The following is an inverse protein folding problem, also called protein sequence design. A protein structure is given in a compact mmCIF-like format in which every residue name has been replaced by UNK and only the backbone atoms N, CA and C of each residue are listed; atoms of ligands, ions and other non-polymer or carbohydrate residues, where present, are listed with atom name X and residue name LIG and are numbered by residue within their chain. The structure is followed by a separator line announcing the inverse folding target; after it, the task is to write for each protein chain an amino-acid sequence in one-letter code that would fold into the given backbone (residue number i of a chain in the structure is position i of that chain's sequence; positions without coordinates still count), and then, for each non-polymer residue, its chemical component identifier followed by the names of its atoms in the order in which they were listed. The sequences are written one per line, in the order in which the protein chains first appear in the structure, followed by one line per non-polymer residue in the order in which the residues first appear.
data_IF_026742511832
#
_entry.id   IF_026742511832
#
_cell.length_a   1.000
_cell.length_b   1.000
_cell.length_c   1.000
_cell.angle_alpha   90.00
_cell.angle_beta   90.00
_cell.angle_gamma   90.00
#
_symmetry.space_group_name_H-M   'P 1'
#
loop_
_entity.id
_entity.type
_entity.pdbx_description
1 polymer ?
#
# COMPACT_ATOMS: atom_id res chain seq x y z
N UNK A 1 25.57 -40.72 -40.71
CA UNK A 1 26.10 -40.11 -39.49
C UNK A 1 25.99 -38.75 -39.32
N UNK A 2 24.78 -38.16 -37.99
CA UNK A 2 24.20 -37.05 -37.53
C UNK A 2 24.64 -36.12 -36.88
N UNK A 3 25.27 -34.90 -37.63
CA UNK A 3 26.47 -34.27 -36.62
C UNK A 3 25.98 -33.97 -35.56
N UNK A 4 26.86 -34.83 -34.11
CA UNK A 4 26.07 -34.28 -32.64
C UNK A 4 26.35 -32.72 -32.34
N UNK A 5 27.20 -31.59 -32.98
CA UNK A 5 27.05 -30.45 -33.06
C UNK A 5 25.70 -30.04 -33.66
N UNK A 6 25.21 -30.80 -34.32
CA UNK A 6 24.06 -29.69 -35.11
C UNK A 6 22.53 -30.11 -33.78
N UNK A 7 22.79 -31.33 -33.12
CA UNK A 7 21.69 -31.47 -32.08
C UNK A 7 21.74 -31.01 -30.87
N UNK A 8 23.19 -30.42 -30.53
CA UNK A 8 23.73 -29.70 -29.40
C UNK A 8 22.91 -28.21 -29.28
N UNK A 9 23.16 -27.71 -30.73
CA UNK A 9 22.78 -26.45 -31.01
C UNK A 9 21.37 -26.30 -31.31
N UNK A 10 20.80 -27.39 -31.62
CA UNK A 10 18.97 -27.09 -31.26
C UNK A 10 18.32 -27.14 -30.03
N UNK A 11 19.13 -28.26 -28.90
CA UNK A 11 18.88 -28.16 -27.75
C UNK A 11 19.03 -27.07 -27.19
N UNK A 12 20.39 -26.54 -27.08
CA UNK A 12 20.72 -24.95 -26.58
C UNK A 12 19.59 -24.07 -27.04
N UNK A 13 19.32 -23.63 -28.26
CA UNK A 13 17.83 -22.54 -28.65
C UNK A 13 16.77 -22.85 -28.28
N UNK A 14 16.45 -24.43 -28.20
CA UNK A 14 15.22 -24.69 -27.58
C UNK A 14 14.68 -24.08 -26.45
N UNK A 15 16.20 -24.47 -25.74
CA UNK A 15 15.96 -24.01 -24.08
C UNK A 15 15.93 -22.76 -23.99
N UNK A 16 16.55 -21.91 -24.77
CA UNK A 16 16.67 -20.19 -24.87
C UNK A 16 14.98 -19.54 -25.45
N UNK A 17 14.64 -20.55 -26.11
CA UNK A 17 13.29 -20.06 -26.61
C UNK A 17 12.54 -20.51 -25.47
N UNK A 18 12.45 -21.57 -24.55
CA UNK A 18 11.60 -21.57 -23.20
C UNK A 18 11.64 -21.07 -22.22
N UNK A 19 13.51 -20.54 -22.10
CA UNK A 19 13.62 -19.59 -20.97
C UNK A 19 12.82 -17.88 -21.21
N UNK A 20 13.10 -17.57 -22.76
CA UNK A 20 12.68 -16.09 -23.08
C UNK A 20 11.17 -15.81 -22.62
N UNK A 21 10.16 -17.50 -23.45
CA UNK A 21 8.55 -17.41 -23.61
C UNK A 21 7.97 -17.71 -21.65
N UNK A 22 9.01 -17.48 -20.77
CA UNK A 22 8.66 -17.84 -19.50
C UNK A 22 8.97 -16.44 -18.57
N UNK A 23 10.00 -15.55 -19.42
CA UNK A 23 9.74 -14.08 -18.72
C UNK A 23 9.02 -13.47 -19.65
N UNK A 24 8.63 -13.30 -20.65
CA UNK A 24 7.10 -12.80 -21.35
C UNK A 24 6.14 -13.32 -20.65
N UNK A 25 5.92 -14.57 -20.12
CA UNK A 25 4.87 -15.51 -19.73
C UNK A 25 3.99 -14.92 -18.33
N UNK A 26 5.51 -14.40 -17.79
CA UNK A 26 4.99 -13.54 -16.45
C UNK A 26 4.55 -11.79 -16.09
N UNK A 27 4.18 -11.54 -17.18
CA UNK A 27 3.89 -9.91 -17.06
C UNK A 27 2.31 -10.63 -17.34
N UNK A 28 1.96 -10.68 -16.07
CA UNK A 28 -0.18 -10.36 -15.99
C UNK A 28 0.20 -9.12 -16.41
N UNK A 29 -0.96 -9.04 -17.14
CA UNK A 29 -1.44 -7.40 -17.44
C UNK A 29 -1.83 -6.53 -16.35
N UNK A 30 -1.06 -6.19 -15.85
CA UNK A 30 -1.03 -5.10 -14.31
C UNK A 30 -2.84 -4.65 -14.36
N UNK A 31 -3.87 -4.78 -13.79
CA UNK A 31 -4.46 -4.47 -13.54
C UNK A 31 -4.97 -2.87 -13.80
N UNK A 32 -5.26 -2.12 -14.30
CA UNK A 32 -5.63 -0.54 -14.34
C UNK A 32 -4.15 0.09 -14.41
N UNK A 33 -3.60 -0.75 -15.15
CA UNK A 33 -2.38 0.22 -15.50
C UNK A 33 -1.92 1.60 -16.33
N UNK A 34 -3.27 2.06 -16.85
CA UNK A 34 -3.26 3.22 -17.34
C UNK A 34 -3.50 4.43 -15.97
N UNK A 35 -4.78 4.09 -14.98
CA UNK A 35 -5.01 4.65 -13.94
C UNK A 35 -3.88 4.93 -12.67
N UNK A 36 -2.56 3.78 -13.20
CA UNK A 36 -1.93 3.62 -12.41
C UNK A 36 -0.22 4.51 -12.71
N UNK A 37 -0.26 4.87 -14.44
CA UNK A 37 0.34 5.55 -14.27
C UNK A 37 1.21 6.62 -13.29
N UNK A 38 2.46 6.38 -13.10
CA UNK A 38 3.46 7.36 -12.24
C UNK A 38 3.29 7.38 -11.19
N UNK A 39 2.31 6.38 -10.86
CA UNK A 39 2.38 5.48 -9.20
C UNK A 39 3.23 4.73 -8.82
N UNK A 40 4.37 5.42 -9.05
CA UNK A 40 5.73 4.52 -8.80
C UNK A 40 6.29 4.88 -7.52
N UNK A 41 6.48 4.70 -6.32
CA UNK A 41 7.20 5.60 -5.27
C UNK A 41 8.34 4.34 -4.60
N UNK A 42 9.40 4.99 -4.51
CA UNK A 42 10.99 4.36 -3.96
C UNK A 42 10.84 4.84 -2.58
N UNK A 43 10.47 3.79 -1.67
CA UNK A 43 10.69 4.43 -0.60
C UNK A 43 12.19 4.22 0.52
N UNK A 44 12.73 4.97 1.27
CA UNK A 44 14.14 5.09 2.23
C UNK A 44 14.18 3.77 2.72
N UNK A 45 15.32 3.01 3.05
CA UNK A 45 15.94 2.45 3.96
C UNK A 45 16.23 3.67 5.41
N UNK A 46 15.83 3.34 6.68
CA UNK A 46 15.56 4.24 7.61
C UNK A 46 16.83 3.52 8.59
N UNK A 47 17.73 4.13 9.43
CA UNK A 47 18.64 3.89 10.30
C UNK A 47 18.06 3.78 11.75
N UNK A 48 16.98 4.50 12.23
CA UNK A 48 16.68 4.84 13.26
C UNK A 48 15.06 4.95 13.00
N UNK A 49 14.48 3.74 14.06
CA UNK A 49 12.98 4.00 13.82
C UNK A 49 12.44 5.66 15.05
N UNK A 50 11.37 5.98 13.93
CA UNK A 50 10.75 7.08 14.73
C UNK A 50 9.96 6.66 16.13
N UNK A 51 9.80 7.36 16.72
CA UNK A 51 8.68 7.19 17.69
C UNK A 51 7.14 7.18 17.13
N UNK A 52 6.31 6.12 17.72
CA UNK A 52 4.73 5.61 16.98
C UNK A 52 3.81 6.70 18.32
N UNK A 53 3.83 7.61 18.02
CA UNK A 53 2.89 8.50 19.26
C UNK A 53 1.76 9.49 18.29
N UNK A 54 2.31 9.65 16.94
CA UNK A 54 1.53 10.54 15.71
C UNK A 54 2.10 11.59 15.45
N UNK A 55 3.29 11.88 15.86
CA UNK A 55 3.99 13.44 15.82
C UNK A 55 5.29 12.96 15.09
N UNK A 56 5.45 13.94 13.57
CA UNK A 56 6.03 13.72 12.47
C UNK A 56 7.25 14.45 12.63
N UNK A 57 8.19 14.47 14.02
CA UNK A 57 9.23 15.84 14.11
C UNK A 57 10.54 14.87 13.80
N UNK A 58 10.33 13.47 14.17
CA UNK A 58 11.45 12.22 14.18
C UNK A 58 12.56 12.48 12.99
N UNK A 59 13.75 12.81 13.02
CA UNK A 59 14.53 13.12 11.95
C UNK A 59 14.31 12.54 10.52
N UNK A 60 13.95 11.20 10.53
CA UNK A 60 13.53 10.45 9.31
C UNK A 60 12.44 11.12 8.49
N UNK A 61 11.53 11.60 9.13
CA UNK A 61 10.30 12.01 8.07
C UNK A 61 10.94 13.44 7.41
N UNK A 62 11.72 14.19 7.74
CA UNK A 62 12.24 14.94 6.79
C UNK A 62 13.31 14.30 6.06
N UNK A 63 13.59 13.28 6.01
CA UNK A 63 14.23 12.90 5.13
C UNK A 63 13.53 11.87 4.29
N UNK A 64 12.23 11.77 3.76
CA UNK A 64 11.64 10.83 3.43
C UNK A 64 10.96 12.49 2.30
N UNK A 65 10.78 11.88 0.78
CA UNK A 65 9.90 12.62 0.37
C UNK A 65 8.77 12.02 0.40
N UNK A 66 7.61 12.65 0.54
CA UNK A 66 6.41 12.34 1.01
C UNK A 66 5.73 12.13 -0.25
N UNK A 67 4.66 11.08 -0.40
CA UNK A 67 3.74 11.04 -1.43
C UNK A 67 2.62 11.87 -1.24
N UNK A 68 1.98 12.97 -2.51
CA UNK A 68 1.26 13.85 -2.08
C UNK A 68 0.21 14.06 -3.29
N UNK A 69 0.78 13.36 -4.64
CA UNK A 69 0.01 13.05 -5.95
C UNK A 69 -1.44 12.24 -5.93
N UNK A 70 -2.31 12.18 -4.87
CA UNK A 70 -3.64 11.21 -4.03
C UNK A 70 -4.33 12.15 -5.24
N UNK A 71 -5.42 10.90 -5.30
CA UNK A 71 -6.48 11.34 -6.36
C UNK A 71 -8.01 10.67 -5.98
N UNK A 72 -8.96 11.97 -6.00
CA UNK A 72 -10.13 11.40 -4.94
C UNK A 72 -11.13 10.35 -5.61
N UNK A 73 -11.60 9.63 -5.21
CA UNK A 73 -12.41 8.43 -5.62
C UNK A 73 -14.23 9.00 -5.33
N UNK A 74 -14.74 10.10 -4.21
CA UNK A 74 -15.99 10.54 -4.34
C UNK A 74 -15.97 12.02 -3.80
N UNK A 75 -16.84 12.83 -4.03
CA UNK A 75 -17.81 12.13 -4.95
C UNK A 75 -17.11 12.81 -6.29
N UNK A 76 -16.13 13.33 -6.83
CA UNK A 76 -15.80 13.90 -8.23
C UNK A 76 -14.83 12.19 -8.17
N UNK A 77 -14.73 11.16 -9.20
CA UNK A 77 -13.99 10.36 -9.54
C UNK A 77 -12.70 10.64 -10.32
N UNK A 78 -11.65 10.32 -9.87
CA UNK A 78 -9.91 10.44 -10.37
C UNK A 78 -9.89 12.42 -10.52
N UNK A 79 -10.50 13.64 -9.83
CA UNK A 79 -10.12 14.58 -9.32
C UNK A 79 -9.24 14.78 -8.67
N UNK A 80 -9.00 16.37 -8.58
CA UNK A 80 -7.67 16.49 -7.62
C UNK A 80 -8.40 16.40 -6.06
N UNK A 81 -7.61 16.03 -4.87
CA UNK A 81 -8.57 15.78 -4.23
C UNK A 81 -8.45 17.11 -3.20
N UNK A 82 -10.14 17.22 -2.53
CA UNK A 82 -10.73 18.52 -2.02
C UNK A 82 -9.99 19.16 -0.90
N UNK A 83 -8.97 17.60 -0.14
CA UNK A 83 -8.02 18.19 0.82
C UNK A 83 -7.07 17.72 0.41
N UNK A 84 -5.69 18.30 0.74
CA UNK A 84 -4.27 17.98 0.76
C UNK A 84 -4.12 16.63 1.52
N UNK A 85 -3.10 15.33 1.05
CA UNK A 85 -2.55 15.40 2.04
C UNK A 85 -1.00 14.82 1.76
N UNK A 86 -0.56 14.27 2.80
CA UNK A 86 0.67 14.07 2.58
C UNK A 86 1.78 12.19 3.40
N UNK A 87 2.15 11.36 2.80
CA UNK A 87 2.60 10.30 2.95
C UNK A 87 3.83 10.03 2.44
N UNK A 88 3.79 9.37 3.78
CA UNK A 88 5.65 9.32 4.61
C UNK A 88 6.10 8.21 4.41
N UNK A 89 6.70 7.41 3.50
CA UNK A 89 7.11 5.71 3.42
C UNK A 89 8.31 5.41 3.78
N UNK A 90 8.79 5.10 4.82
CA UNK A 90 10.08 4.36 4.98
C UNK A 90 10.30 2.72 5.73
N UNK A 91 11.44 2.24 5.85
CA UNK A 91 11.36 0.70 6.30
C UNK A 91 12.65 0.99 6.56
N UNK A 92 12.66 -0.45 7.84
CA UNK A 92 14.36 -0.96 8.15
C UNK A 92 13.78 -2.65 8.07
N UNK A 93 14.85 -3.51 8.16
CA UNK A 93 14.70 -4.53 8.10
C UNK A 93 13.63 -5.61 8.60
N UNK A 94 12.86 -4.83 9.31
CA UNK A 94 11.72 -5.32 9.80
C UNK A 94 10.36 -4.64 9.84
N UNK A 95 10.33 -3.56 9.89
CA UNK A 95 9.35 -2.99 9.50
C UNK A 95 9.01 -1.88 9.09
N UNK A 96 7.74 -1.70 8.05
CA UNK A 96 7.50 -0.59 7.18
C UNK A 96 6.76 0.28 8.22
N UNK A 97 7.60 1.84 7.82
CA UNK A 97 7.01 3.03 8.96
C UNK A 97 6.15 3.74 7.76
N UNK A 98 5.10 4.09 8.59
CA UNK A 98 3.98 4.90 7.76
C UNK A 98 3.62 6.32 8.70
N UNK A 99 3.86 7.40 8.18
CA UNK A 99 3.40 8.23 8.77
C UNK A 99 2.33 9.24 7.73
N UNK A 100 1.35 9.88 7.89
CA UNK A 100 0.38 10.74 7.41
C UNK A 100 0.25 11.81 7.89
N UNK A 101 0.17 12.81 6.91
CA UNK A 101 -0.36 14.24 7.66
C UNK A 101 -1.56 14.51 6.76
N UNK A 102 -2.60 14.68 7.14
CA UNK A 102 -4.09 14.91 6.93
C UNK A 102 -4.52 16.38 6.67
N UNK A 103 -4.65 17.19 6.08
CA UNK A 103 -5.04 18.29 5.70
C UNK A 103 -6.78 18.89 5.98
N UNK A 104 -6.80 19.68 6.77
CA UNK A 104 -8.52 19.94 6.70
C UNK A 104 -8.62 21.41 7.19
N UNK A 105 -9.55 21.84 5.89
CA UNK A 105 -9.97 23.35 6.07
C UNK A 105 -10.59 24.01 6.97
N UNK A 106 -11.07 23.23 7.59
CA UNK A 106 -12.40 23.39 8.90
C UNK A 106 -11.86 22.40 10.05
N UNK A 107 -10.53 22.51 10.53
CA UNK A 107 -9.95 21.41 11.71
C UNK A 107 -11.04 21.24 12.95
N UNK A 108 -11.75 22.61 12.77
CA UNK A 108 -13.21 21.77 14.33
C UNK A 108 -14.14 21.15 14.13
N UNK A 109 -14.07 20.45 12.51
CA UNK A 109 -14.91 19.39 12.42
C UNK A 109 -14.80 18.39 11.95
N UNK A 110 -13.65 18.07 12.06
CA UNK A 110 -12.73 16.60 12.50
C UNK A 110 -13.81 15.51 13.39
N UNK A 111 -14.65 14.86 13.02
CA UNK A 111 -15.22 13.77 13.07
C UNK A 111 -14.09 13.03 14.02
N UNK A 112 -14.34 12.32 15.14
CA UNK A 112 -13.24 11.45 16.11
C UNK A 112 -14.55 10.71 16.93
N UNK A 113 -15.06 9.83 16.72
CA UNK A 113 -15.42 9.23 17.63
C UNK A 113 -14.79 8.15 18.23
N UNK A 114 -14.91 7.56 19.54
CA UNK A 114 -14.32 6.61 19.91
C UNK A 114 -14.55 5.60 20.08
N UNK A 115 -14.58 4.36 19.54
CA UNK A 115 -14.72 2.68 20.27
C UNK A 115 -13.50 1.69 20.24
N UNK A 116 -14.19 0.61 20.87
CA UNK A 116 -13.52 -0.57 20.53
C UNK A 116 -12.37 -0.25 19.52
N UNK A 117 -11.13 -0.90 19.66
CA UNK A 117 -10.36 -1.34 18.26
C UNK A 117 -11.25 -2.70 17.49
N UNK A 118 -11.07 -2.56 16.00
CA UNK A 118 -11.50 -3.20 15.38
C UNK A 118 -13.34 -3.02 15.17
N UNK A 119 -13.85 -2.17 15.92
CA UNK A 119 -15.25 -1.44 15.32
C UNK A 119 -15.55 -0.43 14.27
N UNK A 120 -15.76 -1.13 13.33
CA UNK A 120 -15.53 -0.56 11.97
C UNK A 120 -16.89 0.89 11.92
N UNK A 121 -17.74 0.44 12.05
CA UNK A 121 -19.26 0.67 12.35
C UNK A 121 -19.65 1.90 13.69
N UNK A 122 -18.45 1.75 14.70
CA UNK A 122 -18.37 2.62 15.39
C UNK A 122 -17.81 3.92 15.62
N UNK A 123 -16.66 3.98 15.03
CA UNK A 123 -15.68 4.80 14.78
C UNK A 123 -14.95 5.15 13.35
N UNK A 124 -15.31 4.23 12.01
CA UNK A 124 -15.00 4.73 11.04
C UNK A 124 -16.06 4.86 10.34
N UNK A 125 -15.61 4.81 8.98
CA UNK A 125 -17.17 5.48 7.70
C UNK A 125 -17.55 7.14 8.28
N UNK A 126 -18.88 6.75 8.74
CA UNK A 126 -19.25 8.21 8.80
C UNK A 126 -19.04 8.71 10.19
N UNK A 127 -18.46 8.28 11.05
CA UNK A 127 -18.33 8.37 13.06
C UNK A 127 -17.11 8.99 12.92
N UNK A 128 -16.07 9.17 11.77
CA UNK A 128 -14.86 9.50 12.08
C UNK A 128 -14.34 10.01 11.30
N UNK A 129 -13.15 10.86 11.03
CA UNK A 129 -12.29 10.85 9.77
C UNK A 129 -11.00 10.13 10.15
N UNK A 130 -10.56 9.30 9.07
CA UNK A 130 -9.86 8.08 9.45
C UNK A 130 -8.48 7.95 8.47
N UNK A 131 -7.43 7.51 8.01
CA UNK A 131 -6.68 7.19 6.96
C UNK A 131 -6.59 5.37 7.47
N UNK A 132 -6.58 5.05 5.99
CA UNK A 132 -6.25 3.64 6.30
C UNK A 132 -5.02 3.41 5.08
N UNK A 133 -4.16 2.15 5.29
CA UNK A 133 -3.31 2.02 3.72
C UNK A 133 -3.81 0.09 3.82
N UNK A 134 -3.60 -0.03 2.15
CA UNK A 134 -3.86 -1.73 1.98
C UNK A 134 -2.78 -1.54 1.43
N UNK A 135 -1.89 -3.20 1.82
CA UNK A 135 -1.12 -4.19 1.68
C UNK A 135 -1.02 -5.27 0.75
N UNK A 136 -0.94 -5.03 -1.08
CA UNK A 136 -1.22 -6.43 -1.19
C UNK A 136 0.48 -6.94 -1.63
N UNK A 137 0.89 -7.57 -0.43
CA UNK A 137 2.24 -7.65 -0.28
C UNK A 137 2.70 -9.20 -1.17
N UNK A 138 1.69 -9.41 -2.01
CA UNK A 138 2.25 -11.02 -2.70
C UNK A 138 2.18 -10.47 -4.31
N UNK A 139 1.79 -9.46 -4.72
CA UNK A 139 1.36 -8.54 -5.54
C UNK A 139 0.30 -9.55 -6.52
N UNK A 140 -0.06 -10.43 -5.75
CA UNK A 140 -0.89 -11.28 -6.60
C UNK A 140 -2.64 -10.70 -6.74
N UNK A 141 -2.82 -9.57 -6.60
CA UNK A 141 -4.40 -8.73 -7.18
C UNK A 141 -5.11 -9.12 -6.63
N UNK A 142 -5.41 -10.00 -5.76
CA UNK A 142 -6.43 -10.72 -4.75
C UNK A 142 -6.50 -10.52 -3.30
N UNK A 143 -5.33 -11.04 -2.65
CA UNK A 143 -4.94 -10.76 -1.39
C UNK A 143 -4.56 -9.42 -0.94
N UNK A 144 -5.13 -8.98 -0.18
CA UNK A 144 -4.27 -7.84 0.85
C UNK A 144 -4.44 -7.89 2.74
N UNK A 145 -3.79 -6.50 3.49
CA UNK A 145 -3.81 -6.42 4.45
C UNK A 145 -4.37 -5.08 4.79
N UNK A 146 -5.24 -4.45 5.37
CA UNK A 146 -5.97 -3.26 5.59
C UNK A 146 -5.21 -2.54 6.86
N UNK A 147 -5.06 -1.89 7.09
CA UNK A 147 -4.91 -1.37 8.68
C UNK A 147 -5.36 0.19 8.80
N UNK A 148 -5.74 0.66 9.63
CA UNK A 148 -6.72 1.91 9.96
C UNK A 148 -6.37 2.46 11.08
N UNK A 149 -6.43 3.76 10.79
CA UNK A 149 -6.73 4.34 12.14
C UNK A 149 -7.15 5.80 12.42
N UNK A 150 -8.46 5.84 12.90
CA UNK A 150 -9.36 7.05 13.23
C UNK A 150 -8.51 8.27 13.88
N UNK A 151 -9.15 9.35 13.99
CA UNK A 151 -9.20 10.77 14.32
C UNK A 151 -8.58 10.80 16.22
N UNK A 152 -9.56 9.94 16.37
CA UNK A 152 -9.25 9.47 18.31
C UNK A 152 -8.09 8.37 18.34
N UNK A 153 -7.49 8.01 17.30
CA UNK A 153 -6.23 6.58 17.92
C UNK A 153 -7.12 5.49 18.10
N UNK A 154 -8.68 4.95 17.40
CA UNK A 154 -9.10 3.81 16.95
C UNK A 154 -8.23 2.97 16.48
N UNK A 155 -7.93 1.73 16.11
CA UNK A 155 -7.13 1.09 15.21
C UNK A 155 -8.30 -0.39 14.38
N UNK A 156 -8.35 -0.69 13.24
CA UNK A 156 -8.94 -1.38 12.75
C UNK A 156 -7.91 -2.50 12.08
N UNK A 157 -8.01 -3.36 12.03
CA UNK A 157 -7.19 -4.13 11.05
C UNK A 157 -7.88 -5.46 10.16
N UNK A 158 -7.69 -5.75 9.23
CA UNK A 158 -8.59 -6.97 8.16
C UNK A 158 -7.67 -7.25 6.84
N UNK A 159 -7.93 -9.11 6.82
CA UNK A 159 -7.03 -9.17 5.70
C UNK A 159 -8.41 -9.52 4.03
N UNK A 160 -8.17 -9.02 2.91
CA UNK A 160 -8.99 -8.63 1.94
C UNK A 160 -8.21 -10.34 1.28
N UNK A 161 -9.31 -11.08 0.48
CA UNK A 161 -9.24 -12.26 -0.34
C UNK A 161 -10.29 -11.69 -0.81
N UNK A 162 -10.11 -12.73 -2.53
CA UNK A 162 -10.69 -12.67 -3.39
C UNK A 162 -11.29 -11.13 -4.23
N UNK A 163 -10.09 -10.21 -4.16
CA UNK A 163 -10.31 -8.78 -4.31
C UNK A 163 -11.43 -8.17 -3.91
N UNK A 164 -12.62 -8.99 -3.14
CA UNK A 164 -13.67 -7.95 -2.58
C UNK A 164 -13.92 -8.40 -1.38
N UNK A 165 -13.89 -10.05 -0.69
CA UNK A 165 -14.37 -10.00 0.79
C UNK A 165 -13.36 -9.97 1.55
N UNK A 166 -13.82 -9.57 3.04
CA UNK A 166 -13.22 -9.33 3.93
C UNK A 166 -12.89 -10.39 5.09
N UNK A 167 -11.54 -10.54 5.81
CA UNK A 167 -11.63 -11.47 7.00
C UNK A 167 -11.28 -10.31 8.19
N UNK A 168 -12.27 -10.22 8.36
CA UNK A 168 -12.24 -9.19 10.05
C UNK A 168 -11.86 -10.04 11.36
N UNK A 169 -11.49 -10.68 10.73
CA UNK A 169 -10.91 -11.77 12.31
C UNK A 169 -9.36 -11.89 12.35
N UNK A 170 -8.70 -11.84 11.13
CA UNK A 170 -7.70 -11.43 10.78
C UNK A 170 -7.16 -9.96 11.91
N UNK A 171 -5.87 -10.83 12.87
CA UNK A 171 -5.07 -9.42 13.80
C UNK A 171 -3.83 -9.60 13.56
N UNK A 172 -3.10 -8.27 13.20
CA UNK A 172 -2.17 -8.20 12.99
C UNK A 172 -1.35 -7.27 14.45
N UNK A 173 -0.11 -7.64 14.77
CA UNK A 173 0.95 -7.07 15.49
C UNK A 173 1.52 -5.56 15.15
N UNK A 174 0.42 -4.89 15.73
CA UNK A 174 1.18 -3.16 14.84
C UNK A 174 0.47 -2.21 15.78
N UNK A 175 1.01 -0.84 16.05
CA UNK A 175 1.10 0.41 16.56
C UNK A 175 0.83 1.51 15.84
N UNK A 176 0.15 2.26 16.31
CA UNK A 176 -0.74 4.15 15.53
C UNK A 176 -0.53 4.66 16.34
#
# INVERSE_FOLDING_TARGET
LINHKIINLKCKLFLLILFISGVLSQTEQEPFATEKEGKVYYIKAVSDAPSIDGVLDDAIWSSILPITDFIQEEPDNMALPTENMEVYLGYDDRTLYIGAKLYDSNPAEIARQLAPRDDWYGAFDEQADWFSIDLDSRHDHQTAFSFAVNASGVLSDEMIYNDEDYDTDWNAIWDA
#
